data_IF_875132669201
#
_entry.id   IF_875132669201
#
_cell.length_a   1.000
_cell.length_b   1.000
_cell.length_c   1.000
_cell.angle_alpha   90.00
_cell.angle_beta   90.00
_cell.angle_gamma   90.00
#
_symmetry.space_group_name_H-M   'P 1'
#
loop_
_entity.id
_entity.type
_entity.pdbx_description
1 polymer ?
#
# COMPACT_ATOMS: atom_id res chain seq x y z
N UNK A 1 15.78 -13.78 35.29
CA UNK A 1 14.53 -13.97 35.67
C UNK A 1 13.70 -12.88 36.31
N UNK A 2 12.38 -12.88 34.85
CA UNK A 2 11.01 -11.95 35.98
C UNK A 2 10.68 -11.88 34.22
N UNK A 3 9.82 -12.72 33.84
CA UNK A 3 9.38 -12.89 32.47
C UNK A 3 7.52 -11.45 32.64
N UNK A 4 7.73 -10.96 30.99
CA UNK A 4 6.85 -10.36 30.29
C UNK A 4 5.14 -10.29 30.76
N UNK A 5 4.59 -9.11 31.34
CA UNK A 5 3.22 -8.94 31.10
C UNK A 5 2.97 -9.04 30.04
N UNK A 6 1.57 -9.62 29.57
CA UNK A 6 1.14 -9.54 28.23
C UNK A 6 -0.18 -8.62 28.54
N UNK A 7 -0.04 -7.61 27.18
CA UNK A 7 -1.05 -6.76 26.87
C UNK A 7 -2.02 -7.33 25.76
N UNK A 8 -3.25 -7.36 26.16
CA UNK A 8 -4.44 -7.61 25.13
C UNK A 8 -4.39 -7.15 24.22
N UNK A 9 -4.96 -7.64 22.90
CA UNK A 9 -5.57 -6.77 21.68
C UNK A 9 -6.73 -6.15 21.97
N UNK A 10 -7.31 -4.78 21.38
CA UNK A 10 -8.73 -4.60 21.19
C UNK A 10 -9.43 -5.00 20.17
N UNK A 11 -10.21 -5.66 20.29
CA UNK A 11 -11.53 -6.80 19.12
C UNK A 11 -11.62 -5.92 17.82
N UNK A 12 -11.68 -5.84 16.90
CA UNK A 12 -12.54 -5.78 15.43
C UNK A 12 -13.31 -5.38 15.64
N UNK A 13 -14.48 -4.33 15.68
CA UNK A 13 -15.58 -4.08 15.35
C UNK A 13 -16.33 -4.98 14.58
N UNK A 14 -17.54 -5.86 14.23
CA UNK A 14 -17.86 -6.54 13.40
C UNK A 14 -18.70 -6.03 12.07
N UNK A 15 -18.93 -6.48 10.81
CA UNK A 15 -19.57 -5.85 9.76
C UNK A 15 -21.43 -5.85 10.35
N UNK A 16 -21.71 -5.76 11.22
CA UNK A 16 -23.36 -6.18 11.86
C UNK A 16 -23.65 -5.15 12.64
N UNK A 17 -22.51 -3.73 13.31
CA UNK A 17 -22.91 -2.69 13.21
C UNK A 17 -22.78 -1.61 12.56
N UNK A 18 -22.42 -1.84 10.90
CA UNK A 18 -22.88 -1.17 10.12
C UNK A 18 -24.00 -1.36 8.77
N UNK A 19 -24.97 -2.09 9.48
CA UNK A 19 -26.03 -2.38 8.62
C UNK A 19 -27.14 -1.98 9.78
N UNK A 20 -26.99 -2.58 11.14
CA UNK A 20 -27.96 -1.74 11.89
C UNK A 20 -28.16 -0.38 12.14
N UNK A 21 -26.93 0.15 12.17
CA UNK A 21 -26.27 1.50 12.18
C UNK A 21 -27.58 2.91 10.63
N UNK A 22 -27.16 1.62 9.31
CA UNK A 22 -27.96 2.16 8.13
C UNK A 22 -29.64 2.05 8.68
N UNK A 23 -30.36 0.72 9.14
CA UNK A 23 -31.28 0.41 9.55
C UNK A 23 -32.32 1.86 10.36
N UNK A 24 -31.48 1.70 11.03
CA UNK A 24 -31.99 3.18 12.00
C UNK A 24 -31.97 4.54 10.85
N UNK A 25 -31.23 4.57 10.07
CA UNK A 25 -31.17 6.05 10.06
C UNK A 25 -32.13 6.01 8.99
N UNK A 26 -32.80 5.25 8.01
CA UNK A 26 -33.88 4.95 7.14
C UNK A 26 -35.08 5.02 7.48
N UNK A 27 -35.11 4.08 9.39
CA UNK A 27 -36.48 4.01 10.06
C UNK A 27 -36.65 5.51 10.50
N UNK A 28 -35.93 6.40 10.71
CA UNK A 28 -35.54 7.57 11.15
C UNK A 28 -36.36 8.73 10.22
N UNK A 29 -35.70 8.19 8.67
CA UNK A 29 -36.62 9.23 7.38
C UNK A 29 -38.27 9.03 6.90
N UNK A 30 -38.84 7.24 7.58
CA UNK A 30 -39.62 7.13 7.07
C UNK A 30 -40.73 7.96 8.06
N UNK A 31 -40.35 8.57 9.25
CA UNK A 31 -41.60 9.00 9.71
C UNK A 31 -41.63 10.76 9.96
N UNK A 32 -40.73 11.22 8.86
CA UNK A 32 -41.01 12.55 8.53
C UNK A 32 -42.75 13.07 7.38
N UNK A 33 -42.76 11.69 6.86
CA UNK A 33 -43.82 11.87 5.49
C UNK A 33 -45.15 11.08 5.51
N UNK A 34 -46.20 11.74 6.48
CA UNK A 34 -47.38 11.42 6.14
C UNK A 34 -48.23 12.66 7.58
N UNK A 35 -48.82 12.90 6.48
CA UNK A 35 -49.84 14.22 6.73
C UNK A 35 -50.54 14.55 7.90
N UNK A 36 -50.40 15.75 8.49
CA UNK A 36 -51.21 16.95 7.88
C UNK A 36 -52.75 16.77 8.43
N UNK A 37 -53.06 16.81 9.48
CA UNK A 37 -54.37 16.77 9.62
C UNK A 37 -54.53 17.75 11.25
N UNK A 38 -55.02 18.62 11.23
CA UNK A 38 -55.42 19.92 12.48
C UNK A 38 -56.15 19.17 13.94
N UNK A 39 -55.00 18.85 14.66
CA UNK A 39 -54.78 19.07 15.99
C UNK A 39 -54.03 19.79 16.56
N UNK A 40 -53.98 20.61 17.09
CA UNK A 40 -52.60 21.72 18.01
C UNK A 40 -52.02 20.58 18.58
N UNK A 41 -50.57 20.40 18.43
CA UNK A 41 -49.59 18.94 18.81
C UNK A 41 -49.36 19.76 19.88
N UNK A 42 -49.59 21.00 20.60
CA UNK A 42 -49.03 21.66 21.67
C UNK A 42 -49.31 21.09 23.38
N UNK A 43 -48.57 20.21 23.72
CA UNK A 43 -48.92 19.89 25.58
C UNK A 43 -50.16 20.90 25.96
N UNK A 44 -50.59 20.39 26.55
CA UNK A 44 -51.83 21.40 27.61
C UNK A 44 -50.65 23.03 28.10
N UNK A 45 -49.65 22.64 28.88
CA UNK A 45 -48.94 23.12 29.46
C UNK A 45 -47.91 24.06 28.57
N UNK A 46 -47.79 24.21 27.17
CA UNK A 46 -46.74 24.70 26.40
C UNK A 46 -48.15 25.70 25.50
N UNK A 47 -49.46 24.93 25.64
CA UNK A 47 -50.26 25.96 24.93
C UNK A 47 -50.86 27.23 25.95
N UNK A 48 -50.41 26.70 27.71
CA UNK A 48 -50.87 27.66 28.39
C UNK A 48 -49.81 28.80 28.65
N UNK A 49 -48.87 28.42 28.45
CA UNK A 49 -47.43 29.23 28.13
C UNK A 49 -47.55 30.22 27.12
N UNK A 50 -47.54 29.79 25.49
CA UNK A 50 -48.03 30.43 24.51
C UNK A 50 -49.19 31.69 25.26
N UNK A 51 -50.26 30.87 25.37
CA UNK A 51 -51.33 32.08 25.59
C UNK A 51 -51.00 33.07 26.58
N UNK A 52 -50.25 32.57 28.11
CA UNK A 52 -49.47 33.82 28.65
C UNK A 52 -48.74 34.81 28.17
N UNK A 53 -47.86 34.16 27.38
CA UNK A 53 -46.88 34.93 26.29
C UNK A 53 -47.62 35.98 25.27
N UNK A 54 -48.00 35.47 24.45
CA UNK A 54 -49.10 36.53 23.75
C UNK A 54 -49.89 37.28 24.15
N UNK A 55 -50.22 37.02 25.77
CA UNK A 55 -50.94 38.35 26.57
C UNK A 55 -49.97 38.82 27.52
N UNK A 56 -48.98 38.51 27.73
CA UNK A 56 -47.60 39.46 28.17
C UNK A 56 -47.36 40.20 26.88
N UNK A 57 -46.79 40.10 25.46
CA UNK A 57 -46.44 40.57 24.40
C UNK A 57 -47.44 41.66 23.81
N UNK A 58 -48.63 41.12 23.83
CA UNK A 58 -49.57 42.29 23.09
C UNK A 58 -49.33 43.76 23.69
N UNK A 59 -49.64 44.44 24.83
CA UNK A 59 -48.87 45.42 25.11
C UNK A 59 -47.44 45.98 24.36
N UNK A 60 -46.66 45.58 23.78
CA UNK A 60 -45.11 45.70 23.13
C UNK A 60 -45.77 45.66 21.74
N UNK A 61 -46.66 45.70 21.43
CA UNK A 61 -46.85 44.97 20.07
C UNK A 61 -46.31 46.23 18.86
N UNK A 62 -46.78 47.56 19.39
CA UNK A 62 -46.43 48.81 18.53
C UNK A 62 -44.38 48.79 18.42
N UNK A 63 -43.79 48.75 19.49
CA UNK A 63 -42.81 48.46 20.12
C UNK A 63 -41.88 47.51 19.11
N UNK A 64 -42.37 46.33 18.93
CA UNK A 64 -41.98 45.25 18.64
C UNK A 64 -42.08 45.47 16.93
N UNK A 65 -43.26 45.78 16.10
CA UNK A 65 -43.49 46.47 14.83
C UNK A 65 -42.48 47.53 14.21
N UNK A 66 -42.16 48.50 15.39
CA UNK A 66 -41.30 49.72 15.15
C UNK A 66 -39.82 48.87 14.73
N UNK A 67 -39.53 48.52 15.53
CA UNK A 67 -38.26 47.31 15.64
C UNK A 67 -37.68 47.05 14.44
N UNK A 68 -39.01 46.18 14.31
CA UNK A 68 -39.11 45.00 12.53
C UNK A 68 -39.01 46.05 11.89
N UNK A 69 -39.56 46.96 11.38
CA UNK A 69 -39.61 47.94 10.41
C UNK A 69 -38.04 48.91 10.08
N UNK A 70 -37.76 49.16 11.50
CA UNK A 70 -36.54 49.70 11.41
C UNK A 70 -35.66 49.12 10.93
N UNK A 71 -35.16 47.24 10.75
CA UNK A 71 -34.47 46.38 10.52
C UNK A 71 -34.53 46.09 9.45
N UNK A 72 -35.59 46.57 8.56
CA UNK A 72 -35.66 45.54 7.20
C UNK A 72 -35.91 44.34 7.38
N UNK A 73 -36.21 43.73 8.19
CA UNK A 73 -36.16 41.96 8.45
C UNK A 73 -37.78 41.98 8.18
N UNK A 74 -38.16 40.72 8.03
CA UNK A 74 -39.62 39.83 7.60
C UNK A 74 -40.27 39.81 9.12
N UNK A 75 -39.70 39.39 10.38
CA UNK A 75 -40.27 39.33 11.29
C UNK A 75 -38.81 39.67 12.35
N UNK A 76 -39.15 39.22 13.75
CA UNK A 76 -38.73 39.23 14.85
C UNK A 76 -38.87 38.20 16.03
N UNK A 77 -37.79 37.98 16.53
CA UNK A 77 -38.36 36.81 17.92
C UNK A 77 -38.31 37.98 18.92
N UNK A 78 -39.73 37.82 19.61
CA UNK A 78 -40.17 38.28 20.51
C UNK A 78 -39.71 37.80 21.85
N UNK A 79 -39.49 38.30 23.15
CA UNK A 79 -40.06 37.39 23.86
C UNK A 79 -39.33 38.70 25.47
N UNK A 80 -40.08 38.80 26.90
CA UNK A 80 -39.72 39.19 27.94
C UNK A 80 -38.40 38.12 28.60
N UNK A 81 -37.70 39.24 29.24
CA UNK A 81 -36.37 38.24 29.70
C UNK A 81 -36.98 38.16 31.05
N UNK A 82 -37.03 36.51 31.69
CA UNK A 82 -37.53 36.54 33.24
C UNK A 82 -36.51 37.01 34.37
N UNK A 83 -35.72 37.79 34.04
CA UNK A 83 -34.59 38.13 34.83
C UNK A 83 -35.30 39.47 35.36
N UNK A 84 -35.59 40.60 34.70
CA UNK A 84 -35.75 42.21 34.67
C UNK A 84 -37.42 42.68 33.89
N UNK A 85 -37.74 41.53 33.38
CA UNK A 85 -39.12 41.67 32.65
C UNK A 85 -38.51 42.49 31.39
N UNK A 86 -37.59 42.77 30.73
CA UNK A 86 -37.25 43.72 29.48
C UNK A 86 -38.00 43.13 28.32
N UNK A 87 -38.66 43.74 27.27
CA UNK A 87 -38.56 43.04 26.04
C UNK A 87 -37.63 42.85 25.42
N UNK A 88 -37.20 41.43 24.77
CA UNK A 88 -36.05 41.83 23.96
C UNK A 88 -36.74 41.35 22.38
N UNK A 89 -36.19 41.84 21.40
CA UNK A 89 -36.41 42.10 20.16
C UNK A 89 -35.51 42.07 19.71
N UNK A 90 -35.29 40.74 18.54
CA UNK A 90 -34.22 40.70 17.73
C UNK A 90 -35.20 40.22 16.16
N UNK A 91 -34.37 41.00 15.27
CA UNK A 91 -34.97 41.31 13.93
C UNK A 91 -34.19 39.64 13.18
N UNK A 92 -35.24 38.88 12.31
CA UNK A 92 -34.67 38.14 11.12
C UNK A 92 -35.65 37.34 10.10
N UNK A 93 -35.40 37.26 9.37
CA UNK A 93 -35.69 36.58 8.64
C UNK A 93 -36.53 35.05 8.89
N UNK A 94 -36.08 34.30 9.94
CA UNK A 94 -36.85 33.36 10.06
C UNK A 94 -36.56 33.45 11.89
N UNK A 95 -37.45 32.72 12.42
CA UNK A 95 -37.34 32.51 13.98
C UNK A 95 -35.73 31.42 14.26
N UNK A 96 -35.11 30.82 13.64
CA UNK A 96 -33.85 29.92 13.38
C UNK A 96 -32.59 31.09 13.38
N UNK A 97 -32.69 32.16 12.25
CA UNK A 97 -32.11 32.96 11.98
C UNK A 97 -31.90 34.13 12.88
N UNK A 98 -33.16 35.49 13.61
CA UNK A 98 -33.12 35.94 14.64
C UNK A 98 -32.19 35.03 15.92
N UNK A 99 -32.87 33.76 16.29
CA UNK A 99 -31.99 33.10 17.48
C UNK A 99 -30.63 33.29 17.27
N UNK A 100 -29.55 33.11 15.79
CA UNK A 100 -28.31 32.60 16.03
C UNK A 100 -28.08 33.74 15.68
N UNK A 101 -28.55 35.13 15.78
CA UNK A 101 -27.90 36.82 15.74
C UNK A 101 -28.20 37.07 17.33
N UNK A 102 -28.93 36.33 18.36
CA UNK A 102 -28.95 36.56 19.47
C UNK A 102 -27.38 36.02 20.29
N UNK A 103 -27.70 34.84 20.28
CA UNK A 103 -26.69 34.04 20.18
C UNK A 103 -25.03 34.37 19.74
N UNK A 104 -25.11 34.93 18.68
CA UNK A 104 -23.59 35.32 18.35
C UNK A 104 -23.57 36.89 18.76
N UNK A 105 -24.40 37.31 19.55
CA UNK A 105 -24.76 38.90 19.77
C UNK A 105 -23.62 39.18 20.92
N UNK A 106 -22.64 40.02 21.03
CA UNK A 106 -21.17 40.06 22.21
C UNK A 106 -22.09 40.71 23.42
N UNK A 107 -23.24 41.51 23.52
CA UNK A 107 -23.98 42.15 24.65
C UNK A 107 -24.37 41.08 25.75
N UNK A 108 -23.42 40.25 26.11
CA UNK A 108 -24.29 39.60 27.40
C UNK A 108 -22.82 38.72 28.23
N UNK A 109 -23.26 39.24 29.45
CA UNK A 109 -22.05 37.89 29.76
C UNK A 109 -22.24 36.62 30.37
N UNK A 110 -21.75 35.59 30.07
CA UNK A 110 -22.27 34.29 30.39
C UNK A 110 -23.64 33.99 31.51
N UNK A 111 -23.17 35.33 32.52
CA UNK A 111 -23.90 34.86 34.31
C UNK A 111 -25.32 35.84 33.91
N UNK A 112 -25.45 36.93 32.84
CA UNK A 112 -26.84 37.22 32.60
C UNK A 112 -27.99 36.77 31.97
N UNK A 113 -27.65 35.61 31.38
CA UNK A 113 -28.77 34.91 30.73
C UNK A 113 -29.49 33.86 31.42
N UNK A 114 -29.52 34.29 32.47
CA UNK A 114 -29.73 32.93 33.34
C UNK A 114 -31.73 33.44 33.56
N UNK A 115 -31.97 32.13 32.44
CA UNK A 115 -33.52 31.83 32.28
C UNK A 115 -34.20 33.07 31.33
N UNK A 116 -34.27 31.85 30.00
CA UNK A 116 -34.51 32.33 28.57
C UNK A 116 -35.86 31.82 28.92
N UNK A 117 -37.19 32.28 28.65
CA UNK A 117 -38.71 31.60 28.52
C UNK A 117 -38.85 30.49 27.81
N UNK A 118 -39.24 29.56 28.05
CA UNK A 118 -39.26 28.04 27.34
C UNK A 118 -40.20 27.94 26.16
N UNK A 119 -40.87 29.42 26.16
CA UNK A 119 -41.34 29.66 24.76
C UNK A 119 -41.38 30.90 24.27
N UNK A 120 -41.02 31.20 22.81
CA UNK A 120 -40.84 32.65 22.32
C UNK A 120 -41.61 32.91 21.10
N UNK A 121 -41.29 33.94 20.71
CA UNK A 121 -42.67 34.06 19.43
C UNK A 121 -41.91 35.22 19.04
N UNK A 122 -42.66 33.98 17.37
CA UNK A 122 -41.60 34.73 15.77
C UNK A 122 -42.96 35.72 15.51
N UNK A 123 -42.82 36.88 15.78
CA UNK A 123 -43.58 38.31 15.04
C UNK A 123 -43.21 38.81 13.59
N UNK A 124 -43.68 38.40 12.61
CA UNK A 124 -44.05 38.97 11.13
C UNK A 124 -44.30 40.53 10.86
N UNK A 125 -43.44 41.01 10.04
CA UNK A 125 -44.03 42.16 9.81
C UNK A 125 -45.67 42.70 9.40
N UNK A 126 -45.83 43.77 9.81
CA UNK A 126 -47.20 43.64 9.65
C UNK A 126 -48.02 43.47 7.46
N UNK A 127 -46.79 43.68 7.00
CA UNK A 127 -47.49 43.98 5.56
C UNK A 127 -47.11 42.65 5.16
N UNK A 128 -46.90 41.44 6.24
CA UNK A 128 -46.91 39.81 5.69
C UNK A 128 -48.03 39.13 6.39
N UNK A 129 -49.24 38.98 5.83
CA UNK A 129 -50.22 38.49 6.35
C UNK A 129 -49.76 36.97 6.95
N UNK A 130 -48.68 36.70 7.73
CA UNK A 130 -48.71 35.36 8.40
C UNK A 130 -48.63 35.89 10.24
N UNK A 131 -49.34 34.63 10.86
CA UNK A 131 -49.79 34.67 12.16
C UNK A 131 -48.49 34.26 12.61
N UNK A 132 -48.41 35.06 13.88
CA UNK A 132 -47.24 34.96 15.09
C UNK A 132 -47.27 33.45 15.18
N UNK A 133 -45.39 32.83 14.82
CA UNK A 133 -44.88 31.54 15.02
C UNK A 133 -44.66 31.28 16.87
N UNK A 134 -45.17 30.51 17.64
CA UNK A 134 -44.43 30.38 18.73
C UNK A 134 -43.46 28.98 18.89
N UNK A 135 -42.39 29.45 19.21
CA UNK A 135 -41.26 28.61 18.89
C UNK A 135 -40.72 27.83 20.20
N UNK A 136 -40.53 26.75 21.02
CA UNK A 136 -40.07 26.17 22.10
C UNK A 136 -38.21 26.47 21.80
N UNK A 137 -37.57 27.11 22.86
CA UNK A 137 -36.05 27.26 22.76
C UNK A 137 -35.34 25.87 23.44
N UNK A 138 -35.98 24.44 23.54
CA UNK A 138 -35.31 23.45 23.17
C UNK A 138 -35.01 22.90 21.80
N UNK A 139 -36.35 23.30 21.12
CA UNK A 139 -36.24 23.38 19.16
C UNK A 139 -34.96 23.62 18.70
N UNK A 140 -34.96 25.49 18.84
CA UNK A 140 -33.77 26.02 18.69
C UNK A 140 -32.32 25.86 18.83
N UNK A 141 -32.37 24.91 20.83
CA UNK A 141 -31.13 24.77 20.45
C UNK A 141 -30.85 23.35 19.95
N UNK A 142 -32.12 22.46 20.08
CA UNK A 142 -31.64 21.20 19.30
C UNK A 142 -30.73 21.32 18.21
N UNK A 143 -31.66 22.51 16.89
CA UNK A 143 -31.36 22.71 15.85
C UNK A 143 -29.98 23.28 15.68
N UNK A 144 -29.35 23.71 16.80
CA UNK A 144 -27.83 24.69 16.71
C UNK A 144 -27.26 23.38 16.78
N UNK A 145 -27.29 22.52 17.55
CA UNK A 145 -26.64 21.27 18.07
C UNK A 145 -26.60 20.60 16.65
N UNK A 146 -27.57 20.28 16.01
CA UNK A 146 -27.24 19.37 14.74
C UNK A 146 -27.03 20.57 13.47
N UNK A 147 -26.84 21.31 13.54
CA UNK A 147 -25.85 22.47 12.41
C UNK A 147 -24.21 22.09 13.24
N UNK A 148 -24.86 22.46 14.20
CA UNK A 148 -22.80 22.43 14.70
C UNK A 148 -22.00 21.15 14.55
N UNK A 149 -22.83 19.49 14.93
CA UNK A 149 -22.65 18.96 14.35
C UNK A 149 -22.66 18.00 12.96
N UNK A 150 -23.14 18.55 11.97
CA UNK A 150 -23.58 18.52 11.01
C UNK A 150 -22.38 19.41 9.98
N UNK A 151 -21.85 20.33 11.03
CA UNK A 151 -20.51 20.88 10.19
C UNK A 151 -19.37 19.93 10.50
N UNK A 152 -18.88 19.72 11.96
CA UNK A 152 -18.17 18.93 12.08
C UNK A 152 -17.72 17.61 11.77
N UNK A 153 -18.91 16.70 11.09
CA UNK A 153 -19.11 15.71 10.45
C UNK A 153 -18.51 15.79 8.98
N UNK A 154 -18.73 17.20 8.33
CA UNK A 154 -18.02 17.98 7.22
C UNK A 154 -16.55 17.73 7.19
N UNK A 155 -16.07 18.52 8.07
CA UNK A 155 -14.08 18.34 8.20
C UNK A 155 -13.95 17.47 8.68
N UNK A 156 -14.51 16.21 9.09
CA UNK A 156 -14.13 14.78 9.66
C UNK A 156 -14.19 14.18 8.13
N UNK A 157 -15.28 13.86 7.24
CA UNK A 157 -15.26 13.86 5.89
C UNK A 157 -13.68 14.01 4.75
N UNK A 158 -13.89 15.58 5.02
CA UNK A 158 -12.82 16.44 4.14
C UNK A 158 -11.62 16.00 4.48
N UNK A 159 -11.44 15.67 5.81
CA UNK A 159 -10.03 15.00 6.21
C UNK A 159 -9.64 13.88 6.00
N UNK A 160 -10.53 12.72 5.98
CA UNK A 160 -10.45 11.47 5.73
C UNK A 160 -10.55 11.31 4.15
N UNK A 161 -11.02 12.06 3.16
CA UNK A 161 -10.78 12.31 1.86
C UNK A 161 -9.31 12.67 1.85
N UNK A 162 -9.14 13.33 2.41
CA UNK A 162 -7.54 13.99 2.10
C UNK A 162 -6.15 12.98 2.65
N UNK A 163 -6.46 12.30 4.12
CA UNK A 163 -5.89 11.13 3.98
C UNK A 163 -5.85 10.03 2.99
N UNK A 164 -7.15 9.81 2.52
CA UNK A 164 -7.17 8.50 1.43
C UNK A 164 -6.50 8.90 0.49
N UNK A 165 -6.83 10.24 -0.37
CA UNK A 165 -5.98 10.14 -1.16
C UNK A 165 -4.32 10.54 -1.12
N UNK A 166 -4.08 10.71 -0.14
CA UNK A 166 -2.30 10.61 0.46
C UNK A 166 -1.85 9.01 0.76
N UNK A 167 -2.65 8.47 0.93
CA UNK A 167 -2.20 7.22 1.40
C UNK A 167 -1.88 6.41 -0.07
N UNK A 168 -3.64 6.56 -1.06
CA UNK A 168 -3.43 6.04 -2.20
C UNK A 168 -1.97 6.89 -2.88
N UNK A 169 -2.12 7.92 -3.17
CA UNK A 169 -0.68 8.33 -3.37
C UNK A 169 0.80 7.69 -2.91
N UNK A 170 0.67 7.41 -1.86
CA UNK A 170 1.98 6.66 -1.10
C UNK A 170 2.15 5.08 -1.44
N UNK A 171 1.39 4.69 -1.16
CA UNK A 171 0.84 3.41 -2.03
C UNK A 171 1.64 3.26 -3.40
N UNK A 172 0.74 3.71 -4.20
CA UNK A 172 1.48 3.77 -5.51
C UNK A 172 2.52 4.25 -5.76
N UNK A 173 3.10 5.32 -4.89
CA UNK A 173 4.47 5.49 -5.21
C UNK A 173 5.35 4.14 -4.62
N UNK A 174 5.41 3.32 -3.65
CA UNK A 174 5.76 2.16 -2.77
C UNK A 174 5.63 1.34 -3.73
N UNK A 175 4.50 0.71 -4.65
CA UNK A 175 4.13 -0.10 -5.57
C UNK A 175 5.67 -0.09 -6.50
N UNK A 176 5.43 1.78 -7.45
CA UNK A 176 6.26 1.31 -8.60
C UNK A 176 7.64 1.84 -8.22
N UNK A 177 8.21 2.10 -7.01
CA UNK A 177 9.15 1.30 -6.66
C UNK A 177 9.71 0.08 -6.37
N UNK A 178 8.56 -0.68 -5.86
CA UNK A 178 9.22 -1.77 -5.52
C UNK A 178 8.84 -3.03 -7.14
N UNK A 179 8.43 -2.09 -7.84
CA UNK A 179 8.17 -2.86 -9.51
C UNK A 179 9.52 -3.04 -10.08
N UNK A 180 10.14 -1.62 -10.01
CA UNK A 180 11.41 -1.33 -10.10
C UNK A 180 12.35 -1.71 -9.89
N UNK A 181 12.72 -1.77 -8.34
CA UNK A 181 13.86 -2.56 -7.81
C UNK A 181 13.56 -4.38 -8.50
N UNK A 182 12.55 -4.85 -8.30
CA UNK A 182 11.74 -6.16 -8.88
C UNK A 182 12.32 -6.24 -10.67
N UNK A 183 12.45 -4.98 -10.77
CA UNK A 183 12.74 -5.31 -13.25
C UNK A 183 14.36 -5.26 -12.61
N UNK A 184 15.02 -4.39 -11.90
CA UNK A 184 16.55 -4.32 -11.92
C UNK A 184 17.16 -5.76 -10.90
N UNK A 185 16.55 -6.41 -10.27
CA UNK A 185 17.02 -7.80 -9.74
C UNK A 185 16.85 -8.89 -10.91
N UNK A 186 15.65 -8.67 -11.52
CA UNK A 186 15.66 -9.87 -13.40
C UNK A 186 16.52 -9.25 -13.81
N UNK A 187 16.91 -8.02 -14.33
CA UNK A 187 17.77 -8.05 -15.19
C UNK A 187 19.23 -8.38 -14.71
N UNK A 188 19.62 -8.19 -13.39
CA UNK A 188 20.72 -8.62 -12.93
C UNK A 188 20.75 -10.16 -12.64
N UNK A 189 19.62 -11.12 -12.66
CA UNK A 189 19.43 -12.65 -12.48
C UNK A 189 19.93 -12.93 -14.12
N UNK A 190 19.14 -12.04 -15.02
CA UNK A 190 19.05 -12.94 -16.81
C UNK A 190 21.32 -12.60 -16.86
N UNK A 191 21.52 -11.44 -16.76
CA UNK A 191 23.12 -11.32 -16.77
C UNK A 191 23.81 -12.45 -16.19
N UNK A 192 23.07 -12.80 -14.98
CA UNK A 192 24.56 -13.75 -14.44
C UNK A 192 23.83 -15.45 -14.98
N UNK A 193 22.74 -15.18 -15.54
CA UNK A 193 22.28 -16.48 -15.96
C UNK A 193 22.92 -16.75 -17.51
N UNK A 194 23.03 -15.56 -18.25
CA UNK A 194 23.88 -15.73 -19.26
C UNK A 194 25.57 -15.95 -19.09
N UNK A 195 26.04 -15.56 -18.02
CA UNK A 195 27.38 -15.46 -17.98
C UNK A 195 27.47 -17.19 -17.51
N UNK A 196 26.56 -17.55 -16.14
CA UNK A 196 26.73 -18.94 -16.23
C UNK A 196 26.89 -19.81 -17.34
N UNK A 197 25.97 -19.44 -18.34
CA UNK A 197 25.50 -20.18 -19.08
C UNK A 197 26.97 -20.15 -20.32
N UNK A 198 27.95 -19.13 -20.35
CA UNK A 198 28.70 -19.08 -21.09
C UNK A 198 30.07 -19.66 -20.36
N UNK A 199 30.26 -19.95 -18.94
CA UNK A 199 30.87 -20.50 -18.16
C UNK A 199 30.80 -21.89 -18.64
N UNK A 200 29.79 -22.58 -18.51
CA UNK A 200 29.59 -23.90 -19.05
C UNK A 200 29.78 -24.09 -19.95
N UNK A 201 29.76 -23.47 -21.13
CA UNK A 201 29.61 -23.78 -22.77
C UNK A 201 31.71 -23.84 -22.79
N UNK A 202 31.92 -22.78 -21.75
CA UNK A 202 33.82 -23.01 -22.19
C UNK A 202 34.44 -23.95 -20.99
N UNK A 203 33.53 -24.54 -20.01
CA UNK A 203 33.96 -25.56 -19.52
C UNK A 203 33.65 -27.00 -20.47
N UNK A 204 32.76 -26.97 -20.92
CA UNK A 204 32.45 -27.98 -21.68
C UNK A 204 33.56 -28.16 -23.04
N UNK A 205 33.67 -27.07 -23.62
CA UNK A 205 35.13 -27.12 -24.44
C UNK A 205 36.44 -27.18 -24.12
N UNK A 206 36.91 -27.18 -22.78
CA UNK A 206 37.77 -27.44 -22.19
C UNK A 206 37.50 -28.84 -22.04
N UNK A 207 36.58 -29.11 -21.48
CA UNK A 207 36.39 -31.04 -21.63
C UNK A 207 36.47 -31.52 -22.60
N UNK A 208 35.91 -31.28 -24.11
CA UNK A 208 36.49 -31.65 -25.01
C UNK A 208 37.77 -31.36 -25.89
N UNK A 209 38.15 -30.20 -25.27
CA UNK A 209 39.94 -30.23 -25.39
C UNK A 209 41.10 -31.20 -25.09
N UNK A 210 40.52 -31.47 -23.48
CA UNK A 210 41.21 -32.28 -22.58
C UNK A 210 41.12 -34.18 -23.46
N UNK A 211 39.56 -34.18 -23.97
CA UNK A 211 39.36 -35.71 -24.17
C UNK A 211 40.45 -35.86 -25.61
N UNK A 212 40.63 -34.75 -26.49
CA UNK A 212 40.83 -34.69 -27.41
C UNK A 212 42.40 -34.77 -27.50
N UNK A 213 43.18 -34.33 -26.71
CA UNK A 213 44.25 -33.98 -26.45
C UNK A 213 44.68 -35.63 -25.81
N UNK A 214 44.03 -35.85 -24.88
CA UNK A 214 44.59 -37.36 -24.26
C UNK A 214 44.19 -38.61 -25.42
N UNK A 215 43.11 -38.49 -26.51
CA UNK A 215 43.39 -39.58 -27.30
C UNK A 215 44.20 -39.35 -28.57
N UNK A 216 45.01 -38.55 -28.57
CA UNK A 216 45.91 -38.01 -29.47
C UNK A 216 47.36 -38.33 -28.64
N UNK A 217 47.50 -38.31 -27.55
CA UNK A 217 48.34 -38.77 -27.01
C UNK A 217 48.72 -39.88 -27.04
N UNK A 218 48.11 -40.51 -26.61
CA UNK A 218 47.73 -41.78 -26.41
C UNK A 218 47.96 -42.91 -27.33
N UNK A 219 47.57 -42.63 -28.71
CA UNK A 219 47.63 -42.46 -30.02
C UNK A 219 49.15 -42.40 -30.27
N UNK A 220 49.46 -41.09 -30.06
CA UNK A 220 51.15 -40.91 -30.38
C UNK A 220 52.20 -42.18 -30.01
N UNK A 221 51.72 -42.22 -28.65
CA UNK A 221 52.42 -43.26 -27.48
C UNK A 221 52.18 -44.56 -28.48
N UNK A 222 51.27 -44.83 -28.67
CA UNK A 222 51.36 -46.58 -28.92
C UNK A 222 52.21 -46.50 -30.43
N UNK A 223 51.70 -45.43 -31.12
CA UNK A 223 52.93 -45.74 -32.73
C UNK A 223 54.50 -45.32 -32.27
N UNK A 224 54.41 -44.41 -31.04
CA UNK A 224 56.25 -44.85 -31.09
C UNK A 224 56.53 -46.35 -30.03
N UNK A 225 55.79 -46.87 -29.59
CA UNK A 225 55.85 -47.34 -29.09
C UNK A 225 56.17 -49.16 -30.20
N UNK A 226 54.82 -48.49 -30.80
CA UNK A 226 55.28 -49.85 -31.96
C UNK A 226 56.21 -49.64 -33.25
N UNK A 227 57.13 -48.08 -33.40
CA UNK A 227 58.54 -47.63 -34.00
C UNK A 227 58.99 -47.88 -33.34
N UNK A 228 59.50 -48.20 -31.71
CA UNK A 228 60.33 -48.66 -30.64
C UNK A 228 60.82 -49.93 -30.97
N UNK A 229 59.76 -50.81 -31.16
CA UNK A 229 59.68 -52.12 -30.91
C UNK A 229 60.47 -52.51 -32.25
N UNK A 230 59.80 -52.23 -33.24
CA UNK A 230 60.05 -52.04 -34.68
C UNK A 230 61.71 -52.11 -34.75
N UNK A 231 62.40 -51.19 -33.98
CA UNK A 231 63.69 -50.17 -34.53
C UNK A 231 64.08 -51.76 -33.64
N UNK A 232 64.20 -52.21 -32.25
CA UNK A 232 64.00 -53.35 -31.35
C UNK A 232 64.33 -53.98 -32.51
N UNK A 233 63.41 -54.67 -33.33
CA UNK A 233 63.44 -55.97 -33.89
C UNK A 233 64.56 -55.82 -35.10
N UNK A 234 64.51 -55.22 -35.85
CA UNK A 234 64.99 -54.42 -36.80
C UNK A 234 66.98 -54.80 -36.17
N UNK A 235 66.95 -54.36 -35.08
CA UNK A 235 68.24 -54.10 -34.22
C UNK A 235 69.02 -55.61 -34.40
N UNK A 236 68.61 -56.07 -33.93
CA UNK A 236 68.22 -58.10 -33.33
C UNK A 236 68.68 -58.57 -34.85
N UNK A 237 68.28 -58.24 -35.59
CA UNK A 237 67.77 -58.82 -37.09
C UNK A 237 69.49 -58.46 -37.15
N UNK A 238 69.70 -56.95 -36.85
CA UNK A 238 71.08 -56.61 -37.80
C UNK A 238 72.52 -57.58 -37.11
N UNK A 239 71.88 -57.59 -35.84
CA UNK A 239 73.09 -58.18 -34.95
C UNK A 239 73.27 -59.65 -35.39
N UNK A 240 72.25 -60.31 -35.59
CA UNK A 240 72.32 -61.92 -36.30
C UNK A 240 72.97 -61.97 -37.28
N UNK A 241 72.61 -60.84 -38.18
CA UNK A 241 73.40 -60.61 -39.50
C UNK A 241 75.02 -60.61 -39.63
N UNK A 242 75.41 -59.87 -38.38
CA UNK A 242 76.94 -59.51 -38.28
C UNK A 242 77.27 -60.90 -37.57
N UNK A 243 76.84 -61.50 -36.77
CA UNK A 243 77.11 -62.68 -36.27
C UNK A 243 77.07 -63.43 -37.74
N UNK A 244 76.79 -63.82 -38.00
CA UNK A 244 76.15 -64.76 -39.72
C UNK A 244 77.48 -64.12 -40.38
N UNK A 245 77.82 -63.15 -40.56
CA UNK A 245 78.98 -62.51 -41.52
C UNK A 245 80.09 -62.92 -40.41
N UNK A 246 80.89 -62.99 -39.52
CA UNK A 246 81.57 -63.11 -38.35
C UNK A 246 81.84 -64.62 -38.56
N UNK A 247 81.04 -65.67 -38.02
CA UNK A 247 80.65 -66.94 -38.20
C UNK A 247 81.40 -67.39 -39.89
N UNK A 248 80.71 -66.67 -40.67
CA UNK A 248 81.29 -67.27 -42.17
C UNK A 248 82.75 -66.90 -42.58
N UNK A 249 83.12 -65.74 -42.23
CA UNK A 249 84.89 -65.23 -42.36
C UNK A 249 85.47 -65.99 -41.49
N UNK A 250 85.37 -66.52 -40.07
CA UNK A 250 85.93 -67.42 -39.21
C UNK A 250 86.18 -68.80 -40.16
N UNK A 251 84.89 -68.93 -41.08
CA UNK A 251 85.47 -70.42 -41.34
C UNK A 251 86.29 -70.21 -42.73
N UNK A 252 85.88 -69.22 -43.66
CA UNK A 252 86.62 -68.81 -44.69
C UNK A 252 88.17 -68.95 -44.52
N UNK A 253 88.76 -68.30 -43.40
CA UNK A 253 90.14 -68.01 -43.00
C UNK A 253 90.58 -69.77 -42.57
N UNK A 254 89.79 -70.35 -41.70
CA UNK A 254 89.92 -71.92 -41.24
C UNK A 254 89.96 -72.51 -42.93
N UNK A 255 89.62 -72.45 -43.77
CA UNK A 255 89.62 -72.89 -45.07
C UNK A 255 90.73 -72.37 -45.37
N UNK A 256 91.22 -71.21 -45.93
CA UNK A 256 92.45 -70.54 -46.28
C UNK A 256 93.65 -71.07 -45.79
N UNK A 257 93.50 -71.11 -44.23
CA UNK A 257 94.44 -72.08 -43.45
C UNK A 257 94.91 -73.29 -44.20
N UNK A 258 93.47 -74.34 -44.03
CA UNK A 258 93.66 -75.86 -44.27
C UNK A 258 93.99 -75.71 -45.55
N UNK A 259 93.88 -75.09 -46.33
CA UNK A 259 94.64 -74.71 -48.02
C UNK A 259 96.31 -74.40 -48.03
N UNK A 260 96.82 -73.65 -47.35
CA UNK A 260 97.97 -73.19 -46.78
C UNK A 260 99.13 -74.34 -46.56
N UNK A 261 98.60 -74.83 -45.36
CA UNK A 261 98.91 -76.37 -45.03
C UNK A 261 99.05 -77.48 -46.58
N UNK A 262 97.57 -77.31 -46.49
CA UNK A 262 97.58 -78.50 -47.47
C UNK A 262 98.94 -78.26 -48.80
N UNK A 263 98.94 -76.76 -49.29
CA UNK A 263 99.72 -76.50 -50.11
C UNK A 263 101.54 -76.81 -49.73
N UNK A 264 101.75 -76.31 -48.24
CA UNK A 264 102.95 -76.36 -47.84
C UNK A 264 103.74 -77.77 -47.59
N UNK A 265 102.88 -78.89 -47.14
CA UNK A 265 102.80 -80.68 -46.98
C UNK A 265 102.63 -80.90 -48.63
N UNK A 266 102.55 -80.48 -50.10
CA UNK A 266 102.22 -80.73 -50.86
C UNK A 266 104.09 -80.40 -51.26
N UNK A 267 104.70 -78.91 -51.27
CA UNK A 267 106.01 -78.56 -51.36
C UNK A 267 106.97 -79.13 -50.12
N UNK A 268 106.84 -79.91 -49.26
CA UNK A 268 107.81 -80.55 -48.06
C UNK A 268 107.93 -81.92 -48.84
N UNK A 269 107.10 -82.46 -49.48
CA UNK A 269 106.80 -83.87 -50.15
C UNK A 269 107.87 -83.97 -51.59
N UNK A 270 108.41 -83.13 -51.88
CA UNK A 270 108.52 -82.75 -53.40
C UNK A 270 110.11 -82.57 -53.30
N UNK A 271 110.96 -82.68 -51.86
CA UNK A 271 112.52 -82.90 -51.81
C UNK A 271 112.79 -83.96 -51.90
#
# INVERSE_FOLDING_TARGET
MRMRGGAAAPAKPGSEDLIMRRLLVVLSLAVVVAGCANHSLVPKEQAVAIKNQDRTLAPHSAAIQDTIRQSGSVGALAFLDPGDGHLVVLPGDSPAEAWARYLASPSGSPTDRVSMPPVISFVHRADVPKAPESVTYSFLQQQETLRTTLAALDTEVRKLSDSVVATRRETQTSIATAREDMQKALDSLAEDLAAARKFMLQTAELGRLNQEMNVENTNAIRKLSAASQQVSANSAKLADTIRQLSDSLENQLKELAARLDAIQKRISDVK
#
